data_IF_620159136609
#
_entry.id   IF_620159136609
#
_cell.length_a   1.000
_cell.length_b   1.000
_cell.length_c   1.000
_cell.angle_alpha   90.00
_cell.angle_beta   90.00
_cell.angle_gamma   90.00
#
_symmetry.space_group_name_H-M   'P 1'
#
loop_
_entity.id
_entity.type
_entity.pdbx_description
1 polymer ?
#
# COMPACT_ATOMS: atom_id res chain seq x y z
N UNK A 1 19.59 12.61 -29.30
CA UNK A 1 20.52 12.69 -28.40
C UNK A 1 19.92 11.24 -27.63
N UNK A 2 21.28 10.22 -27.13
CA UNK A 2 21.04 9.25 -26.34
C UNK A 2 21.18 9.86 -24.83
N UNK A 3 20.32 9.27 -24.10
CA UNK A 3 20.68 9.57 -22.66
C UNK A 3 21.18 8.10 -22.00
N UNK A 4 22.23 8.22 -21.11
CA UNK A 4 22.41 7.02 -20.16
C UNK A 4 22.44 7.55 -18.70
N UNK A 5 22.10 6.59 -17.75
CA UNK A 5 21.81 6.49 -16.63
C UNK A 5 23.14 6.03 -15.84
N UNK A 6 23.26 6.62 -15.38
CA UNK A 6 24.64 6.87 -14.03
C UNK A 6 24.80 5.38 -13.90
N UNK A 7 25.91 4.45 -13.99
CA UNK A 7 26.06 3.10 -13.27
C UNK A 7 25.63 2.87 -12.17
N UNK A 8 24.63 1.46 -11.75
CA UNK A 8 24.44 1.92 -10.59
C UNK A 8 22.98 2.58 -10.23
N UNK A 9 22.38 3.16 -10.88
CA UNK A 9 21.05 3.72 -11.06
C UNK A 9 20.07 3.14 -11.48
N UNK A 10 19.05 2.19 -10.25
CA UNK A 10 17.60 1.50 -11.41
C UNK A 10 16.47 2.77 -11.55
N UNK A 11 16.22 2.53 -12.81
CA UNK A 11 14.83 2.57 -13.00
C UNK A 11 13.67 2.45 -12.48
N UNK A 12 12.61 3.02 -12.06
CA UNK A 12 11.70 2.22 -11.55
C UNK A 12 10.10 3.35 -11.15
N UNK A 13 9.21 2.83 -10.69
CA UNK A 13 7.98 3.12 -10.56
C UNK A 13 7.80 2.77 -9.12
N UNK A 14 6.64 3.59 -8.75
CA UNK A 14 6.06 3.89 -7.34
C UNK A 14 4.90 3.99 -7.70
N UNK A 15 3.82 3.22 -6.87
CA UNK A 15 2.67 3.27 -6.39
C UNK A 15 2.17 2.82 -4.72
N UNK A 16 1.04 3.32 -4.31
CA UNK A 16 0.34 2.60 -3.52
C UNK A 16 -1.13 2.12 -3.53
N UNK A 17 -1.13 1.06 -2.91
CA UNK A 17 -2.33 0.45 -2.70
C UNK A 17 -3.68 0.29 -2.81
N UNK A 18 -4.09 1.52 -1.96
CA UNK A 18 -5.33 2.33 -2.18
C UNK A 18 -5.34 3.48 -3.38
N UNK A 19 -4.49 3.77 -3.67
CA UNK A 19 -4.03 4.47 -5.25
C UNK A 19 -4.67 3.47 -6.26
N UNK A 20 -3.79 2.32 -6.29
CA UNK A 20 -4.49 1.58 -7.43
C UNK A 20 -5.18 -0.12 -7.91
N UNK A 21 -5.35 -0.58 -5.93
CA UNK A 21 -6.10 -1.51 -6.37
C UNK A 21 -7.48 -1.42 -6.23
N UNK A 22 -8.47 -0.88 -5.84
CA UNK A 22 -9.46 -0.59 -5.91
C UNK A 22 -10.05 -1.76 -5.14
N UNK A 23 -11.79 -1.68 -4.57
CA UNK A 23 -12.64 -2.48 -4.12
C UNK A 23 -13.02 -2.06 -2.76
N UNK A 24 -13.89 -2.38 -2.10
CA UNK A 24 -15.22 -1.20 -1.34
C UNK A 24 -14.35 -2.30 -0.04
N UNK A 25 -13.39 -1.57 0.26
CA UNK A 25 -12.56 -2.49 1.63
C UNK A 25 -13.01 -1.30 2.88
N UNK A 26 -12.85 -1.75 4.16
CA UNK A 26 -13.05 -1.28 5.26
C UNK A 26 -11.74 -0.34 6.18
N UNK A 27 -12.11 0.44 4.70
CA UNK A 27 -10.90 1.57 5.12
C UNK A 27 -10.98 3.37 5.25
N UNK A 28 -10.38 4.23 5.93
CA UNK A 28 -10.36 5.19 6.32
C UNK A 28 -10.95 6.19 4.44
N UNK A 29 -10.32 5.94 3.83
CA UNK A 29 -10.33 6.84 2.50
C UNK A 29 -11.63 6.08 2.02
N UNK A 30 -12.27 4.79 2.22
CA UNK A 30 -13.51 4.80 1.60
C UNK A 30 -14.72 5.45 2.29
N UNK A 31 -14.64 5.12 3.28
CA UNK A 31 -15.47 6.45 4.53
C UNK A 31 -15.36 7.82 4.19
N UNK A 32 -14.24 8.37 3.81
CA UNK A 32 -13.85 9.99 3.62
C UNK A 32 -14.94 9.99 2.06
N UNK A 33 -14.60 9.07 1.37
CA UNK A 33 -15.26 9.33 0.36
C UNK A 33 -16.34 9.30 0.34
N UNK A 34 -17.15 7.84 1.05
CA UNK A 34 -18.71 8.08 1.62
C UNK A 34 -19.38 8.81 2.06
N UNK A 35 -18.30 9.92 2.86
CA UNK A 35 -18.82 11.48 3.51
C UNK A 35 -18.84 12.63 2.91
N UNK A 36 -18.50 12.55 1.47
CA UNK A 36 -18.66 13.34 0.37
C UNK A 36 -17.36 14.38 0.40
N UNK A 37 -16.39 13.74 1.32
CA UNK A 37 -15.18 14.61 1.65
C UNK A 37 -13.73 14.71 0.28
N UNK A 38 -14.16 13.78 -0.80
CA UNK A 38 -13.13 13.84 -1.72
C UNK A 38 -13.42 14.97 -3.07
N UNK A 39 -12.59 15.86 -2.79
CA UNK A 39 -12.73 17.23 -3.74
C UNK A 39 -13.45 16.40 -5.21
N UNK A 40 -12.57 15.88 -5.88
CA UNK A 40 -12.93 15.68 -7.14
C UNK A 40 -13.63 14.30 -7.27
N UNK A 41 -14.70 14.07 -6.06
CA UNK A 41 -15.39 12.90 -5.96
C UNK A 41 -14.68 11.47 -6.62
N UNK A 42 -13.57 11.61 -7.02
CA UNK A 42 -13.10 10.37 -7.12
C UNK A 42 -12.93 8.98 -6.03
N UNK A 43 -13.32 8.28 -6.84
CA UNK A 43 -13.97 6.83 -5.93
C UNK A 43 -12.74 5.59 -5.44
N UNK A 44 -11.87 5.83 -4.48
CA UNK A 44 -11.20 4.94 -3.89
C UNK A 44 -11.22 2.95 -4.34
N UNK A 45 -12.95 3.03 -4.24
CA UNK A 45 -12.81 1.72 -4.86
C UNK A 45 -13.05 1.15 -5.96
N UNK A 46 -12.74 2.32 -6.65
CA UNK A 46 -12.55 2.09 -8.64
C UNK A 46 -11.32 2.01 -8.86
N UNK A 47 -10.46 2.98 -8.43
CA UNK A 47 -9.22 2.95 -9.02
C UNK A 47 -8.62 2.63 -10.49
N UNK A 48 -7.37 1.87 -9.96
CA UNK A 48 -7.37 0.96 -11.90
C UNK A 48 -7.42 -0.36 -11.57
N UNK A 49 -8.16 -0.76 -10.94
CA UNK A 49 -8.23 -2.18 -10.55
C UNK A 49 -6.67 -3.25 -10.36
N UNK A 50 -6.07 -2.43 -10.17
CA UNK A 50 -4.59 -3.26 -9.93
C UNK A 50 -4.52 -4.74 -9.44
N UNK A 51 -5.79 -4.65 -8.23
CA UNK A 51 -5.90 -5.76 -7.34
C UNK A 51 -6.25 -7.17 -8.21
N UNK A 52 -7.22 -6.99 -9.76
CA UNK A 52 -7.22 -8.06 -10.51
C UNK A 52 -6.39 -7.87 -11.60
N UNK A 53 -5.59 -6.61 -12.13
CA UNK A 53 -4.99 -7.07 -13.52
C UNK A 53 -3.20 -6.76 -12.92
N UNK A 54 -2.97 -6.86 -11.82
CA UNK A 54 -1.62 -6.70 -11.06
C UNK A 54 -0.88 -8.09 -12.43
N UNK A 55 -0.87 -8.41 -13.08
CA UNK A 55 -0.36 -9.47 -14.20
C UNK A 55 -0.33 -8.73 -15.13
N UNK A 56 -1.17 -8.29 -16.06
CA UNK A 56 -1.03 -7.28 -17.19
C UNK A 56 -0.36 -6.00 -16.63
N UNK A 57 -0.10 -5.45 -15.53
CA UNK A 57 0.63 -3.87 -15.06
C UNK A 57 2.43 -4.64 -14.90
N UNK A 58 2.16 -5.88 -14.40
CA UNK A 58 3.54 -6.35 -14.03
C UNK A 58 4.36 -6.59 -15.47
N UNK A 59 3.92 -6.93 -16.66
CA UNK A 59 4.10 -7.23 -18.04
C UNK A 59 4.35 -6.04 -18.45
N UNK A 60 2.96 -5.21 -18.30
CA UNK A 60 3.86 -3.41 -18.57
C UNK A 60 4.92 -2.48 -17.82
N UNK A 61 5.41 -3.44 -16.90
CA UNK A 61 6.10 -2.61 -16.08
C UNK A 61 7.66 -3.31 -16.44
N UNK A 62 7.72 -4.57 -16.79
CA UNK A 62 8.88 -5.71 -17.48
C UNK A 62 8.90 -4.97 -18.29
N UNK A 63 7.92 -4.83 -19.71
CA UNK A 63 7.79 -4.10 -21.11
C UNK A 63 8.83 -3.20 -21.22
N UNK A 64 8.57 -1.64 -19.89
CA UNK A 64 8.74 -0.80 -20.05
C UNK A 64 10.74 -0.72 -19.47
N UNK A 65 10.97 -1.61 -19.13
CA UNK A 65 12.15 -1.53 -18.77
C UNK A 65 12.73 -1.79 -16.95
N UNK A 66 11.78 -1.20 -16.53
CA UNK A 66 11.84 -0.96 -15.05
C UNK A 66 12.30 -2.36 -14.31
N UNK A 67 13.58 -1.39 -13.62
CA UNK A 67 13.97 -2.20 -12.66
C UNK A 67 13.73 -2.29 -11.29
N UNK A 68 13.13 -1.72 -10.85
CA UNK A 68 12.37 -1.43 -9.46
C UNK A 68 11.21 -1.18 -9.06
N UNK A 69 10.37 -1.79 -8.62
CA UNK A 69 8.99 -1.32 -8.10
C UNK A 69 9.04 -0.98 -6.84
N UNK A 70 8.40 0.24 -6.27
CA UNK A 70 7.85 0.50 -4.84
C UNK A 70 6.26 0.71 -5.08
N UNK A 71 5.91 -0.44 -4.25
CA UNK A 71 4.10 -0.54 -3.86
C UNK A 71 4.03 -0.60 -2.67
N UNK A 72 2.73 -0.70 -1.73
CA UNK A 72 2.25 -1.14 -1.06
C UNK A 72 1.56 -2.42 -0.81
N UNK A 73 0.87 -3.02 0.58
CA UNK A 73 0.08 -3.50 0.75
C UNK A 73 -1.17 -2.70 1.38
N UNK A 74 -2.47 -3.23 1.42
CA UNK A 74 -3.95 -2.48 1.96
C UNK A 74 -3.81 -3.29 3.21
N UNK A 75 -3.67 -2.53 4.37
CA UNK A 75 -4.18 -3.40 5.88
C UNK A 75 -5.12 -3.45 5.75
N UNK A 76 -6.38 -2.57 5.34
CA UNK A 76 -7.73 -3.49 5.33
C UNK A 76 -7.86 -4.26 4.81
N UNK A 77 -7.40 -4.66 3.78
CA UNK A 77 -7.87 -6.40 3.01
C UNK A 77 -6.81 -7.00 3.61
N UNK A 78 -5.77 -7.21 4.05
CA UNK A 78 -4.74 -8.47 5.08
C UNK A 78 -5.69 -8.38 6.71
N UNK A 79 -6.13 -7.44 7.30
CA UNK A 79 -6.88 -7.34 8.28
C UNK A 79 -7.97 -6.66 8.12
N UNK A 80 -8.94 -7.30 7.66
CA UNK A 80 -10.16 -6.49 7.89
C UNK A 80 -11.25 -6.16 8.97
N UNK A 81 -10.65 -6.89 9.54
CA UNK A 81 -11.05 -6.91 11.42
C UNK A 81 -9.75 -6.83 12.13
N UNK A 82 -10.16 -6.59 13.57
CA UNK A 82 -8.65 -6.54 14.46
C UNK A 82 -8.25 -8.09 15.10
N UNK A 83 -9.15 -9.15 14.79
CA UNK A 83 -8.56 -10.42 15.11
C UNK A 83 -8.80 -11.48 13.95
N UNK A 84 -9.12 -10.60 12.65
CA UNK A 84 -8.86 -11.27 11.60
C UNK A 84 -7.51 -11.24 10.67
N UNK A 85 -6.76 -12.09 9.92
CA UNK A 85 -5.95 -12.01 9.08
C UNK A 85 -6.33 -13.33 7.94
N UNK A 86 -6.41 -12.15 6.72
CA UNK A 86 -6.76 -12.74 5.01
C UNK A 86 -6.27 -13.30 4.58
N UNK A 87 -5.43 -14.79 4.86
CA UNK A 87 -4.70 -15.46 4.23
C UNK A 87 -4.97 -15.65 2.79
N UNK A 88 -5.95 -14.93 1.91
CA UNK A 88 -6.08 -15.25 0.99
C UNK A 88 -5.41 -13.91 -0.22
N UNK A 89 -5.88 -12.78 0.81
CA UNK A 89 -5.07 -11.46 0.42
C UNK A 89 -3.17 -11.74 0.28
N UNK A 90 -2.50 -12.61 1.42
CA UNK A 90 -1.62 -12.49 1.90
C UNK A 90 -1.13 -13.49 0.20
N UNK A 91 -1.83 -14.45 0.29
CA UNK A 91 -1.14 -15.55 -0.80
C UNK A 91 -1.31 -14.76 -2.15
N UNK A 92 -2.39 -13.80 -2.42
CA UNK A 92 -2.45 -13.29 -3.58
C UNK A 92 -1.26 -11.69 -3.99
N UNK A 93 -0.68 -11.13 -2.46
CA UNK A 93 0.50 -10.38 -2.52
C UNK A 93 1.44 -11.40 -2.46
N UNK A 94 1.67 -12.05 -2.56
CA UNK A 94 2.70 -13.41 -2.31
C UNK A 94 2.63 -13.61 -3.95
N UNK A 95 1.90 -14.20 -4.32
CA UNK A 95 1.85 -14.75 -5.96
C UNK A 95 2.71 -13.56 -6.92
N UNK A 96 2.03 -12.17 -6.43
CA UNK A 96 2.44 -10.77 -7.45
C UNK A 96 3.81 -10.62 -7.07
N UNK A 97 4.04 -10.56 -5.84
CA UNK A 97 5.70 -10.58 -5.35
C UNK A 97 6.25 -11.30 -6.39
N UNK A 98 6.52 -12.41 -6.05
CA UNK A 98 6.96 -13.79 -7.12
C UNK A 98 7.30 -13.80 -8.39
N UNK A 99 6.02 -12.98 -9.06
CA UNK A 99 5.72 -13.16 -10.48
C UNK A 99 6.86 -11.57 -10.99
N UNK A 100 6.54 -10.82 -10.12
CA UNK A 100 7.25 -9.51 -10.27
C UNK A 100 8.87 -9.80 -10.14
N UNK A 101 9.11 -10.73 -9.37
CA UNK A 101 10.36 -11.15 -9.38
C UNK A 101 11.20 -12.12 -10.18
N UNK A 102 10.06 -13.06 -10.71
CA UNK A 102 10.27 -13.74 -12.35
C UNK A 102 10.31 -13.30 -13.28
N UNK A 103 9.89 -11.71 -13.35
CA UNK A 103 10.19 -10.67 -14.53
C UNK A 103 11.65 -9.76 -14.17
N UNK A 104 12.24 -9.97 -13.05
CA UNK A 104 13.75 -9.48 -12.97
C UNK A 104 13.22 -8.28 -12.28
N UNK A 105 12.51 -7.40 -11.85
CA UNK A 105 12.10 -6.46 -11.11
C UNK A 105 12.22 -6.72 -9.35
N UNK A 106 13.06 -5.76 -8.90
CA UNK A 106 13.35 -5.67 -7.47
C UNK A 106 12.43 -4.98 -6.70
N UNK A 107 11.84 -5.32 -5.81
CA UNK A 107 10.78 -5.27 -4.66
C UNK A 107 10.98 -3.91 -3.45
N UNK A 108 10.76 -2.82 -3.61
CA UNK A 108 9.93 -1.95 -2.05
C UNK A 108 9.17 -2.14 -2.36
N UNK A 109 8.82 -2.49 -0.55
CA UNK A 109 7.48 -2.50 -0.10
C UNK A 109 7.60 -1.57 1.06
N UNK A 110 6.20 -0.97 0.77
CA UNK A 110 5.72 -0.05 1.72
C UNK A 110 4.82 -0.67 2.71
N UNK A 111 5.16 -0.39 4.17
CA UNK A 111 3.71 -1.34 4.84
C UNK A 111 2.69 -0.40 5.12
N UNK A 112 3.04 1.48 5.76
CA UNK A 112 1.39 2.46 5.82
C UNK A 112 2.08 3.23 4.69
N UNK A 113 0.88 3.58 4.33
CA UNK A 113 0.67 4.48 3.04
C UNK A 113 -0.59 5.07 3.21
N UNK A 114 -0.67 6.11 4.46
CA UNK A 114 -1.82 6.68 4.34
C UNK A 114 -2.75 6.48 4.82
N UNK A 115 -3.34 4.76 4.87
CA UNK A 115 -4.69 4.28 5.09
C UNK A 115 -4.39 3.05 5.74
N UNK A 116 -6.47 3.24 6.89
CA UNK A 116 -5.84 2.57 8.45
C UNK A 116 -7.43 1.81 8.14
N UNK A 117 -7.37 0.20 8.34
CA UNK A 117 -8.45 -0.28 8.85
C UNK A 117 -9.47 1.04 9.54
N UNK A 118 -11.04 0.65 9.25
CA UNK A 118 -12.05 1.24 9.87
C UNK A 118 -12.07 0.91 11.66
N UNK A 119 -11.58 -0.12 11.92
CA UNK A 119 -11.22 -1.02 13.33
C UNK A 119 -10.27 -0.26 13.84
N UNK A 120 -9.16 0.01 13.41
CA UNK A 120 -8.46 0.52 13.64
C UNK A 120 -8.32 1.96 13.86
N UNK A 121 -9.38 2.63 12.98
CA UNK A 121 -9.67 4.53 12.93
C UNK A 121 -10.64 4.39 14.32
N UNK A 122 -11.68 3.30 14.85
CA UNK A 122 -12.90 3.53 15.58
C UNK A 122 -11.84 3.46 16.93
N UNK A 123 -10.99 2.85 16.80
CA UNK A 123 -10.11 2.86 18.18
C UNK A 123 -9.42 4.10 18.89
N UNK A 124 -9.15 4.94 17.49
CA UNK A 124 -8.50 6.62 17.77
C UNK A 124 -7.26 6.47 17.05
N UNK A 125 -7.14 5.54 16.11
CA UNK A 125 -6.14 5.10 15.31
C UNK A 125 -4.60 5.10 15.88
N UNK A 126 -3.57 6.48 15.00
CA UNK A 126 -1.72 6.77 15.48
C UNK A 126 -2.18 8.10 16.96
N UNK A 127 -3.65 8.33 17.22
CA UNK A 127 -3.39 9.26 17.99
C UNK A 127 -3.68 8.51 20.03
N UNK A 128 -3.30 7.44 19.66
CA UNK A 128 -3.38 6.91 20.76
C UNK A 128 -1.87 5.80 20.76
N UNK A 129 -1.27 5.94 22.33
CA UNK A 129 0.29 5.21 21.62
C UNK A 129 -0.03 3.77 22.39
N UNK A 130 -1.58 3.61 23.16
CA UNK A 130 -1.43 2.20 22.96
C UNK A 130 -1.99 1.44 21.79
N UNK A 131 -2.22 1.99 20.60
CA UNK A 131 -2.84 1.50 19.21
C UNK A 131 -1.79 1.15 18.42
N UNK A 132 0.03 1.81 18.77
CA UNK A 132 0.91 1.15 18.42
C UNK A 132 1.52 -0.04 18.01
N UNK A 133 0.54 -1.03 19.28
CA UNK A 133 1.15 -2.30 19.04
C UNK A 133 0.40 -3.14 17.58
N UNK A 134 -0.64 -2.49 17.27
CA UNK A 134 -1.58 -3.05 15.78
C UNK A 134 -0.84 -2.73 14.54
N UNK A 135 -0.07 -1.32 14.96
CA UNK A 135 0.73 -1.41 13.52
C UNK A 135 2.31 -2.21 13.75
N UNK A 136 2.59 -2.66 15.13
CA UNK A 136 3.81 -3.65 15.48
C UNK A 136 3.36 -5.08 14.27
N UNK A 137 2.15 -5.19 15.24
CA UNK A 137 1.70 -6.34 14.85
C UNK A 137 1.65 -6.82 13.30
N UNK A 138 0.75 -5.59 12.54
CA UNK A 138 1.22 -5.60 11.22
C UNK A 138 2.68 -5.87 10.92
N UNK A 139 3.41 -5.02 10.89
CA UNK A 139 5.14 -5.01 11.07
C UNK A 139 5.28 -6.54 11.08
N UNK A 140 5.06 -7.12 11.82
CA UNK A 140 5.49 -8.41 12.43
C UNK A 140 4.63 -9.79 11.18
N UNK A 141 3.97 -9.33 11.19
CA UNK A 141 2.83 -10.19 9.81
C UNK A 141 3.21 -10.14 8.82
N UNK A 142 3.70 -8.36 8.17
CA UNK A 142 4.33 -8.51 6.54
C UNK A 142 5.54 -8.92 6.46
N UNK A 143 6.12 -9.02 7.48
CA UNK A 143 7.78 -9.59 7.74
C UNK A 143 7.93 -10.94 7.67
N UNK A 144 7.08 -12.03 8.09
CA UNK A 144 6.55 -12.98 8.42
C UNK A 144 6.25 -13.71 7.47
N UNK A 145 5.83 -13.05 6.59
CA UNK A 145 4.55 -13.72 5.30
C UNK A 145 5.19 -13.09 4.07
N UNK A 146 6.25 -12.25 4.14
CA UNK A 146 6.88 -11.93 2.61
C UNK A 146 8.67 -11.67 2.67
N UNK A 147 9.34 -11.69 4.44
CA UNK A 147 10.48 -11.63 4.48
C UNK A 147 11.31 -12.01 3.88
N UNK A 148 11.20 -13.51 2.95
CA UNK A 148 11.87 -14.22 1.99
C UNK A 148 12.33 -14.08 0.48
N UNK A 149 10.63 -12.69 0.27
CA UNK A 149 10.54 -11.91 -1.25
C UNK A 149 11.46 -10.65 -1.01
N UNK A 150 10.87 -10.12 0.43
CA UNK A 150 11.44 -8.34 0.75
C UNK A 150 12.80 -8.42 0.94
N UNK A 151 13.39 -7.66 0.45
CA UNK A 151 14.74 -7.04 1.71
C UNK A 151 14.73 -6.09 2.02
N UNK A 152 13.76 -4.67 1.54
CA UNK A 152 13.92 -3.33 1.36
C UNK A 152 12.34 -3.04 2.03
N UNK A 153 12.32 -2.13 2.80
CA UNK A 153 11.13 -1.53 3.46
C UNK A 153 10.82 -0.15 3.53
N UNK A 154 9.93 0.38 3.25
CA UNK A 154 9.40 1.83 3.69
C UNK A 154 8.40 1.33 4.92
N UNK A 155 8.95 1.94 6.66
CA UNK A 155 7.63 1.59 7.41
C UNK A 155 6.13 2.50 7.05
N UNK A 156 6.43 3.88 6.91
CA UNK A 156 5.38 4.93 6.77
C UNK A 156 5.95 5.87 5.74
N UNK A 157 5.10 5.87 4.86
CA UNK A 157 5.03 6.83 4.08
C UNK A 157 5.02 8.31 4.42
N UNK A 158 6.05 9.17 4.10
CA UNK A 158 5.67 10.19 4.66
C UNK A 158 5.08 11.00 6.04
N UNK A 159 5.49 10.27 6.88
CA UNK A 159 4.77 10.72 8.26
C UNK A 159 4.50 12.04 8.46
N UNK A 160 5.21 12.65 8.29
CA UNK A 160 5.03 14.24 8.22
C UNK A 160 4.00 15.16 7.74
N UNK A 161 3.56 14.07 6.26
CA UNK A 161 2.56 14.82 5.48
C UNK A 161 1.60 14.09 5.85
N UNK A 162 1.73 13.40 6.35
CA UNK A 162 -0.06 12.10 7.10
C UNK A 162 -0.14 13.22 8.40
N UNK A 163 0.55 13.40 8.97
CA UNK A 163 0.39 14.16 10.24
C UNK A 163 -0.14 15.43 9.97
N UNK A 164 0.39 15.94 9.37
CA UNK A 164 -0.25 17.15 8.90
C UNK A 164 -1.87 17.70 8.04
N UNK A 165 -1.84 16.76 6.98
CA UNK A 165 -3.07 16.41 6.30
C UNK A 165 -4.25 16.03 6.93
N UNK A 166 -3.81 14.97 7.76
CA UNK A 166 -4.90 14.43 8.58
C UNK A 166 -5.22 14.71 9.96
N UNK A 167 -4.39 15.74 10.78
CA UNK A 167 -4.67 16.17 12.24
C UNK A 167 -4.47 17.36 12.10
N UNK A 168 -3.40 18.11 11.21
CA UNK A 168 -3.21 19.66 11.31
C UNK A 168 -4.25 20.24 10.71
N UNK A 169 -4.48 19.94 9.67
CA UNK A 169 -5.70 20.07 8.48
C UNK A 169 -6.63 20.20 7.99
N UNK A 170 -6.88 18.74 8.89
CA UNK A 170 -8.06 18.09 8.36
C UNK A 170 -8.79 17.74 6.87
N UNK A 171 -7.45 18.06 5.96
CA UNK A 171 -8.15 17.64 4.65
C UNK A 171 -8.02 16.58 4.39
N UNK A 172 -7.47 15.53 4.97
CA UNK A 172 -7.47 13.70 4.75
C UNK A 172 -7.89 12.53 5.96
N UNK A 173 -8.81 11.93 5.80
CA UNK A 173 -9.47 11.13 7.22
C UNK A 173 -8.01 10.82 8.01
N UNK A 174 -8.33 10.94 9.31
CA UNK A 174 -9.64 9.88 9.77
C UNK A 174 -10.75 11.18 9.93
#
# INVERSE_FOLDING_TARGET
MEFRLKPGLLLGAASAATQIEGGELGHNWNDWYARGNIKDRSNPARSTDHYNLWKEDADLMASMGLQIYRFGIEWARICPTEDMVDESAIAHYREEMEYLQKKGIKLLLTIHHFTNPMWFEKKGGFTKVENIRHFLDLVKLVVESFGDLISEYITINEPNVYATSSFFFGEWPP
#
